data_IF_735337582366
#
_entry.id   IF_735337582366
#
_cell.length_a   1.000
_cell.length_b   1.000
_cell.length_c   1.000
_cell.angle_alpha   90.00
_cell.angle_beta   90.00
_cell.angle_gamma   90.00
#
_symmetry.space_group_name_H-M   'P 1'
#
loop_
_entity.id
_entity.type
_entity.pdbx_description
1 polymer ?
#
# COMPACT_ATOMS: atom_id res chain seq x y z
N UNK A 1 26.83 25.41 7.29
CA UNK A 1 26.71 24.09 8.85
C UNK A 1 25.28 23.52 8.48
N UNK A 2 25.19 22.17 8.86
CA UNK A 2 24.41 21.59 9.35
C UNK A 2 23.89 20.34 8.46
N UNK A 3 24.35 19.35 8.59
CA UNK A 3 24.41 18.09 7.75
C UNK A 3 22.59 17.45 7.95
N UNK A 4 21.69 17.99 7.28
CA UNK A 4 20.49 17.49 7.29
C UNK A 4 20.15 16.50 7.32
N UNK A 5 20.13 15.62 8.49
CA UNK A 5 19.25 13.91 8.33
C UNK A 5 18.20 14.16 8.21
N UNK A 6 17.29 13.62 6.83
CA UNK A 6 16.34 13.74 6.77
C UNK A 6 16.05 11.82 6.79
N UNK A 7 15.15 11.44 7.71
CA UNK A 7 14.80 10.04 7.76
C UNK A 7 14.12 9.65 6.11
N UNK A 8 14.57 8.54 6.11
CA UNK A 8 13.92 7.81 4.71
C UNK A 8 12.59 7.47 5.34
N UNK A 9 11.42 8.61 5.55
CA UNK A 9 10.15 8.17 5.23
C UNK A 9 9.37 9.31 4.43
N UNK A 10 8.13 8.87 4.08
CA UNK A 10 7.52 9.59 3.52
C UNK A 10 6.10 10.68 4.23
N UNK A 11 6.41 11.79 4.02
CA UNK A 11 5.84 12.63 5.10
C UNK A 11 4.07 12.77 4.12
N UNK A 12 2.92 13.10 5.09
CA UNK A 12 1.59 13.42 4.32
C UNK A 12 1.79 14.27 3.30
N UNK A 13 1.41 14.47 1.63
CA UNK A 13 1.66 15.22 0.65
C UNK A 13 2.68 15.04 0.40
N UNK A 14 3.79 13.94 0.77
CA UNK A 14 4.98 13.77 -0.54
C UNK A 14 4.74 12.86 -1.41
N UNK A 15 4.70 13.18 -2.47
CA UNK A 15 4.97 11.79 -3.73
C UNK A 15 5.45 10.46 -3.02
N UNK A 16 5.07 9.19 -3.18
CA UNK A 16 5.89 8.39 -3.15
C UNK A 16 6.89 7.78 -4.17
N UNK A 17 8.21 7.77 -3.91
CA UNK A 17 9.02 7.10 -5.54
C UNK A 17 8.18 6.25 -5.99
N UNK A 18 8.71 6.89 -7.45
CA UNK A 18 7.95 5.97 -8.96
C UNK A 18 8.33 4.65 -9.26
N UNK A 19 9.57 4.71 -8.91
CA UNK A 19 10.02 3.39 -8.70
C UNK A 19 9.68 2.46 -7.73
N UNK A 20 9.71 2.47 -6.59
CA UNK A 20 8.77 1.76 -5.84
C UNK A 20 7.30 1.53 -6.16
N UNK A 21 6.75 2.52 -6.26
CA UNK A 21 5.02 2.43 -7.21
C UNK A 21 5.19 1.33 -8.11
N UNK A 22 5.95 1.31 -9.38
CA UNK A 22 6.46 0.80 -10.47
C UNK A 22 6.49 -0.60 -10.31
N UNK A 23 6.85 -0.80 -9.05
CA UNK A 23 7.51 -2.51 -8.49
C UNK A 23 6.25 -2.44 -7.81
N UNK A 24 5.65 -2.00 -6.89
CA UNK A 24 4.63 -2.69 -6.36
C UNK A 24 3.36 -2.75 -7.81
N UNK A 25 3.18 -2.36 -8.75
CA UNK A 25 2.33 -2.40 -9.87
C UNK A 25 2.66 -3.59 -10.63
N UNK A 26 3.95 -3.78 -10.70
CA UNK A 26 4.81 -5.22 -11.34
C UNK A 26 4.45 -6.38 -10.52
N UNK A 27 4.33 -6.30 -9.25
CA UNK A 27 4.24 -7.36 -8.57
C UNK A 27 2.76 -7.99 -7.90
N UNK A 28 1.69 -6.90 -8.07
CA UNK A 28 0.29 -6.82 -7.82
C UNK A 28 -0.58 -7.54 -9.35
N UNK A 29 0.29 -7.07 -10.49
CA UNK A 29 0.09 -8.02 -11.79
C UNK A 29 0.07 -9.23 -11.76
N UNK A 30 0.90 -9.86 -10.82
CA UNK A 30 1.49 -11.31 -10.88
C UNK A 30 0.47 -12.01 -9.57
N UNK A 31 -0.23 -10.88 -8.92
CA UNK A 31 -0.32 -11.51 -7.61
C UNK A 31 -1.69 -12.60 -7.38
N UNK A 32 -1.89 -13.68 -7.02
CA UNK A 32 -2.79 -14.45 -6.72
C UNK A 32 -3.47 -14.51 -5.48
N UNK A 33 -2.72 -14.03 -4.48
CA UNK A 33 -3.70 -13.94 -3.31
C UNK A 33 -3.12 -12.54 -2.75
N UNK A 34 -4.15 -11.59 -1.87
CA UNK A 34 -3.38 -10.46 -1.36
C UNK A 34 -4.16 -10.77 0.10
N UNK A 35 -2.86 -10.21 0.73
CA UNK A 35 -3.07 -10.61 2.26
C UNK A 35 -3.02 -8.98 2.77
N UNK A 36 -4.11 -8.10 3.23
CA UNK A 36 -3.66 -6.69 4.15
C UNK A 36 -3.64 -7.13 5.73
N UNK A 37 -2.58 -6.51 6.89
CA UNK A 37 -2.28 -7.35 7.98
C UNK A 37 -2.23 -5.96 8.62
N UNK A 38 -2.86 -5.42 9.26
CA UNK A 38 -2.28 -4.85 10.48
C UNK A 38 -2.24 -3.49 10.27
N UNK A 39 -3.55 -3.27 9.31
CA UNK A 39 -3.64 -1.36 8.63
C UNK A 39 -5.06 -1.08 8.82
N UNK A 40 -5.16 0.34 8.82
CA UNK A 40 -6.54 0.45 9.23
C UNK A 40 -7.25 1.43 7.70
N UNK A 41 -6.59 0.53 6.72
CA UNK A 41 -7.11 0.88 4.78
C UNK A 41 -7.81 2.42 4.95
N UNK A 42 -6.58 3.29 5.91
CA UNK A 42 -7.35 4.83 5.04
C UNK A 42 -6.18 5.47 4.54
N UNK A 43 -4.48 4.75 4.24
CA UNK A 43 -3.79 5.70 3.92
C UNK A 43 -3.70 5.30 2.25
N UNK A 44 -3.93 6.43 1.49
CA UNK A 44 -3.61 6.55 0.21
C UNK A 44 -2.16 6.84 -0.14
N UNK A 45 -1.86 6.08 -1.52
CA UNK A 45 -2.66 5.52 -2.27
C UNK A 45 -2.89 3.64 -1.98
N UNK A 46 -1.73 3.32 -0.45
CA UNK A 46 -1.69 2.21 -0.31
C UNK A 46 -3.07 0.99 0.00
N UNK A 47 -4.21 2.09 0.32
CA UNK A 47 -5.42 1.48 0.86
C UNK A 47 -6.16 1.15 -0.38
N UNK A 48 -5.69 1.56 -1.39
CA UNK A 48 -6.62 1.69 -2.70
C UNK A 48 -6.43 0.06 -3.60
N UNK A 49 -4.92 -0.36 -3.17
CA UNK A 49 -4.65 -1.64 -3.38
C UNK A 49 -6.02 -2.82 -3.43
N UNK A 50 -6.16 -3.36 -2.16
CA UNK A 50 -7.34 -4.42 -1.98
C UNK A 50 -7.69 -4.17 -2.67
N UNK A 51 -9.12 -3.13 -2.98
CA UNK A 51 -10.33 -3.21 -3.73
C UNK A 51 -9.99 -3.23 -5.61
N UNK A 52 -8.32 -2.67 -5.88
CA UNK A 52 -8.21 -2.77 -7.12
C UNK A 52 -7.58 -4.23 -7.95
N UNK A 53 -7.06 -5.25 -6.92
CA UNK A 53 -6.71 -6.76 -6.67
C UNK A 53 -8.03 -7.59 -6.69
N UNK A 54 -9.18 -7.09 -6.17
CA UNK A 54 -10.35 -7.62 -5.64
C UNK A 54 -11.62 -7.48 -7.04
N UNK A 55 -10.97 -6.28 -7.58
CA UNK A 55 -11.89 -5.86 -8.77
C UNK A 55 -11.20 -6.97 -9.82
N UNK A 56 -10.08 -7.98 -10.13
CA UNK A 56 -9.46 -8.57 -10.79
C UNK A 56 -9.89 -9.92 -10.65
N UNK A 57 -10.42 -9.97 -9.45
CA UNK A 57 -10.80 -11.83 -9.39
C UNK A 57 -10.13 -12.22 -8.46
N UNK A 58 -8.82 -11.18 -8.19
CA UNK A 58 -7.75 -12.28 -7.09
C UNK A 58 -8.27 -12.43 -5.59
N UNK A 59 -8.23 -13.35 -4.95
CA UNK A 59 -8.81 -13.70 -3.54
C UNK A 59 -8.09 -12.40 -2.65
N UNK A 60 -8.91 -11.55 -1.51
CA UNK A 60 -8.25 -10.48 -0.63
C UNK A 60 -8.65 -11.09 0.35
N UNK A 61 -7.90 -11.01 1.75
CA UNK A 61 -8.10 -11.29 2.98
C UNK A 61 -7.50 -10.23 3.62
N UNK A 62 -8.46 -9.79 4.45
CA UNK A 62 -7.82 -8.87 5.69
C UNK A 62 -7.89 -9.56 6.85
N UNK A 63 -7.18 -9.58 7.83
CA UNK A 63 -6.26 -9.46 8.85
C UNK A 63 -6.08 -8.65 9.47
N UNK A 64 -7.05 -8.06 10.55
CA UNK A 64 -7.12 -6.80 11.62
C UNK A 64 -8.01 -6.97 12.59
N UNK A 65 -7.17 -6.82 13.82
CA UNK A 65 -8.31 -6.68 15.23
C UNK A 65 -9.64 -5.87 15.01
N UNK A 66 -9.64 -4.43 14.23
CA UNK A 66 -10.63 -3.96 14.22
C UNK A 66 -11.04 -3.95 12.65
N UNK A 67 -12.43 -3.60 12.88
CA UNK A 67 -12.86 -4.12 11.11
C UNK A 67 -12.52 -2.62 10.33
N UNK A 68 -12.13 -2.59 9.28
CA UNK A 68 -11.43 -1.53 8.72
C UNK A 68 -12.20 -1.30 6.78
N UNK A 69 -12.34 -0.32 6.26
CA UNK A 69 -13.57 -0.23 5.15
C UNK A 69 -12.67 -0.79 3.94
N UNK A 70 -12.17 -2.20 4.01
CA UNK A 70 -11.99 -2.40 2.36
C UNK A 70 -12.69 -3.14 1.36
#
# INVERSE_FOLDING_TARGET
PACRWSPNVVWFGEALDRDIVKKIDEEIAKCDLFLVIGTSAVAYPAAAYASWIARRGVPVAEINIESTPT
#
